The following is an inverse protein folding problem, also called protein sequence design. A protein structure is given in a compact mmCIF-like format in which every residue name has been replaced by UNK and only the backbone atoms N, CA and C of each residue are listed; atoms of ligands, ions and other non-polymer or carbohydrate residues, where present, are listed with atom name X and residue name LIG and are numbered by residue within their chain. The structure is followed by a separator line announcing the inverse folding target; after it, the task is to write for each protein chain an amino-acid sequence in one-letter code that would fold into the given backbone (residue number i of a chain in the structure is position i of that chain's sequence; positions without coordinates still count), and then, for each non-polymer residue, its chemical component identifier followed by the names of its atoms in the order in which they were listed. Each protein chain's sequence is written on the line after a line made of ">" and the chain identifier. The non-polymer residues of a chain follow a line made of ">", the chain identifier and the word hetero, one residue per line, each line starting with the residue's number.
data_IF_455360967874
#
_entry.id   IF_455360967874
#
_cell.length_a   1.000
_cell.length_b   1.000
_cell.length_c   1.000
_cell.angle_alpha   90.00
_cell.angle_beta   90.00
_cell.angle_gamma   90.00
#
_symmetry.space_group_name_H-M   'P 1'
#
loop_
_entity.id
_entity.type
_entity.pdbx_description
1 polymer ?
#
# COMPACT_ATOMS: atom_id res chain seq x y z
N UNK A 1 -10.07 21.71 5.90
CA UNK A 1 -9.42 20.75 6.74
C UNK A 1 -10.11 19.16 6.70
N UNK A 2 -11.47 19.86 7.41
CA UNK A 2 -12.30 18.21 7.58
C UNK A 2 -12.59 18.04 6.56
N UNK A 3 -12.98 18.11 5.94
CA UNK A 3 -13.42 17.45 4.28
C UNK A 3 -12.29 16.50 3.62
N UNK A 4 -10.88 17.08 3.79
CA UNK A 4 -9.70 16.33 3.39
C UNK A 4 -9.62 15.15 4.15
N UNK A 5 -9.73 15.22 5.53
CA UNK A 5 -9.56 13.90 6.40
C UNK A 5 -11.02 13.24 6.76
N UNK A 6 -11.96 13.69 6.48
CA UNK A 6 -13.34 12.69 5.76
C UNK A 6 -12.33 11.63 4.26
N UNK A 7 -12.15 12.20 3.84
CA UNK A 7 -11.80 11.93 2.41
C UNK A 7 -10.56 10.52 2.62
N UNK A 8 -9.73 11.00 3.46
CA UNK A 8 -8.24 10.29 3.85
C UNK A 8 -9.24 8.75 4.89
N UNK A 9 -9.58 9.73 5.86
CA UNK A 9 -10.21 8.79 6.66
C UNK A 9 -11.09 7.22 5.85
N UNK A 10 -12.11 7.69 4.89
CA UNK A 10 -12.89 6.71 3.98
C UNK A 10 -11.87 6.47 3.04
N UNK A 11 -10.86 6.66 2.54
CA UNK A 11 -10.02 5.54 2.17
C UNK A 11 -9.06 4.57 2.71
N UNK A 12 -8.62 5.13 3.89
CA UNK A 12 -7.50 4.20 4.82
C UNK A 12 -8.88 3.33 5.03
N UNK A 13 -9.94 3.57 5.64
CA UNK A 13 -11.01 2.71 6.31
C UNK A 13 -11.50 1.37 5.17
N UNK A 14 -11.62 2.23 3.55
CA UNK A 14 -12.34 0.99 3.03
C UNK A 14 -11.04 0.12 2.25
N UNK A 15 -9.81 0.65 2.48
CA UNK A 15 -8.30 -0.19 1.80
C UNK A 15 -8.48 -1.42 3.01
N UNK A 16 -8.53 -1.44 4.16
CA UNK A 16 -8.63 -1.75 5.16
C UNK A 16 -9.64 -2.89 5.18
N UNK A 17 -11.49 -2.62 4.89
CA UNK A 17 -12.32 -3.56 5.03
C UNK A 17 -12.27 -4.03 3.75
N UNK A 18 -11.84 -3.97 2.12
CA UNK A 18 -11.55 -4.40 1.56
C UNK A 18 -10.64 -5.73 1.43
N UNK A 19 -9.68 -5.57 2.04
CA UNK A 19 -8.64 -6.44 2.41
C UNK A 19 -9.54 -8.25 3.34
N UNK A 20 -10.26 -7.39 3.82
CA UNK A 20 -11.15 -8.30 4.28
C UNK A 20 -12.36 -9.08 4.13
N UNK A 21 -13.18 -8.53 3.25
CA UNK A 21 -13.97 -8.78 2.17
C UNK A 21 -14.11 -9.44 0.93
N UNK A 22 -12.84 -8.64 0.44
CA UNK A 22 -12.55 -9.53 -0.99
C UNK A 22 -10.48 -9.31 -1.33
N UNK A 23 -10.17 -10.56 -0.44
CA UNK A 23 -9.00 -10.11 -0.38
C UNK A 23 -8.24 -10.88 -1.45
N UNK A 24 -8.33 -11.47 -2.43
CA UNK A 24 -8.66 -12.73 -4.10
C UNK A 24 -8.53 -11.53 -4.55
N UNK A 25 -9.55 -10.22 -4.52
CA UNK A 25 -9.77 -9.53 -5.53
C UNK A 25 -8.32 -8.88 -6.26
N UNK A 26 -8.07 -8.12 -7.62
CA UNK A 26 -7.10 -8.07 -8.16
C UNK A 26 -6.68 -6.41 -7.45
N UNK A 27 -5.43 -6.44 -7.71
CA UNK A 27 -4.61 -4.96 -7.11
C UNK A 27 -5.33 -3.74 -7.57
N UNK A 28 -5.41 -4.08 -8.70
CA UNK A 28 -5.84 -2.92 -9.61
C UNK A 28 -6.96 -2.13 -8.92
N UNK A 29 -7.85 -2.65 -8.23
CA UNK A 29 -9.19 -2.51 -7.73
C UNK A 29 -9.35 -1.36 -7.03
N UNK A 30 -7.68 -0.90 -6.59
CA UNK A 30 -7.83 -0.27 -4.82
C UNK A 30 -6.43 0.58 -4.98
N UNK A 31 -5.28 0.42 -6.60
CA UNK A 31 -4.16 0.32 -6.36
C UNK A 31 -3.47 0.89 -7.91
N UNK A 32 -2.71 1.95 -7.96
CA UNK A 32 -2.83 2.49 -9.31
C UNK A 32 -1.44 1.22 -9.67
N UNK A 33 -0.92 1.68 -11.38
CA UNK A 33 0.17 0.43 -11.99
C UNK A 33 1.28 1.04 -10.67
N UNK A 34 1.12 2.36 -11.10
CA UNK A 34 2.65 2.57 -10.71
C UNK A 34 3.02 2.83 -8.98
N UNK A 35 1.79 2.77 -8.59
CA UNK A 35 1.56 2.05 -7.17
C UNK A 35 2.35 0.61 -6.55
N UNK A 36 1.39 -0.18 -7.91
CA UNK A 36 1.84 -1.46 -7.66
C UNK A 36 2.83 -1.63 -8.12
N UNK A 37 3.80 -1.14 -9.10
CA UNK A 37 5.30 -1.42 -9.67
C UNK A 37 6.43 -0.92 -8.42
N UNK A 38 5.99 0.44 -7.49
CA UNK A 38 6.71 0.72 -6.29
C UNK A 38 6.98 -0.28 -5.83
N UNK A 39 4.99 -0.96 -5.25
CA UNK A 39 5.79 -1.76 -3.64
C UNK A 39 6.08 -2.99 -4.17
N UNK A 40 6.20 -3.69 -5.62
CA UNK A 40 7.14 -4.52 -6.27
C UNK A 40 8.78 -4.29 -5.81
N UNK A 41 9.48 -2.74 -6.17
CA UNK A 41 10.23 -2.84 -6.16
C UNK A 41 10.98 -2.54 -4.48
N UNK A 42 9.79 -1.69 -3.95
CA UNK A 42 10.73 -1.52 -2.65
C UNK A 42 10.79 -2.83 -1.36
N UNK A 43 9.43 -3.87 -1.62
CA UNK A 43 9.44 -4.86 -0.55
C UNK A 43 9.72 -5.31 -2.10
N UNK A 44 10.71 -6.18 -1.76
CA UNK A 44 10.87 -7.73 -2.40
C UNK A 44 10.53 -9.22 -1.19
N UNK A 45 9.99 -10.26 -1.52
CA UNK A 45 9.82 -11.22 -0.60
C UNK A 45 8.54 -11.23 0.39
N UNK A 46 7.43 -10.17 0.51
CA UNK A 46 6.64 -10.17 1.02
C UNK A 46 5.65 -11.38 0.54
N UNK A 47 6.90 -12.67 0.58
CA UNK A 47 6.01 -14.10 0.90
C UNK A 47 5.31 -14.00 2.45
N UNK A 48 4.19 -13.64 2.61
CA UNK A 48 3.57 -14.48 3.64
C UNK A 48 2.60 -15.79 3.10
N UNK A 49 3.09 -16.90 3.45
CA UNK A 49 2.13 -18.08 2.75
C UNK A 49 1.36 -18.47 2.63
N UNK A 50 0.54 -16.95 3.42
CA UNK A 50 -1.07 -17.08 3.62
C UNK A 50 -1.91 -15.89 1.90
N UNK A 51 -0.97 -15.24 1.33
CA UNK A 51 -1.23 -14.37 0.47
C UNK A 51 -0.79 -14.22 -0.65
N UNK A 52 -1.80 -14.89 -1.96
CA UNK A 52 -2.02 -15.35 -3.54
C UNK A 52 -1.12 -14.15 -3.59
N UNK A 53 0.21 -14.60 -4.74
CA UNK A 53 0.86 -13.29 -5.77
C UNK A 53 -0.48 -12.81 -6.10
N UNK A 54 -0.27 -12.08 -6.36
CA UNK A 54 -0.93 -10.75 -7.12
C UNK A 54 -2.54 -10.56 -7.15
N UNK A 55 -2.77 -10.93 -5.29
CA UNK A 55 -4.12 -10.66 -5.09
C UNK A 55 -3.86 -9.34 -4.40
N UNK A 56 -5.03 -8.69 -3.98
CA UNK A 56 -4.79 -7.22 -3.14
C UNK A 56 -4.54 -7.49 -1.81
N UNK A 57 -5.10 -8.77 -1.00
CA UNK A 57 -4.42 -8.96 -0.05
C UNK A 57 -2.89 -9.15 0.32
N UNK A 58 -2.27 -9.58 -0.95
CA UNK A 58 -0.41 -9.76 -1.14
C UNK A 58 -0.14 -8.14 -0.87
N UNK A 59 -0.79 -7.32 -2.06
CA UNK A 59 -0.42 -5.75 -2.23
C UNK A 59 -0.44 -5.03 -0.88
N UNK A 60 -2.19 -5.32 -0.45
CA UNK A 60 -2.46 -4.43 0.73
C UNK A 60 -1.21 -4.48 2.22
N UNK A 61 -0.50 -6.31 2.08
CA UNK A 61 0.09 -6.37 3.17
C UNK A 61 1.80 -5.84 2.64
N UNK A 62 2.08 -5.87 1.75
CA UNK A 62 3.30 -4.89 0.79
C UNK A 62 3.44 -3.32 1.73
N UNK A 63 1.72 -3.10 1.14
CA UNK A 63 1.49 -0.59 1.73
C UNK A 63 1.49 -1.60 3.44
N UNK A 64 0.65 -2.25 4.34
CA UNK A 64 1.14 -1.88 5.92
C UNK A 64 2.64 -2.42 6.32
N UNK A 65 3.59 -3.26 5.60
CA UNK A 65 4.73 -3.46 5.62
C UNK A 65 5.78 -2.13 5.47
N UNK A 66 5.35 -1.54 4.40
CA UNK A 66 6.33 -0.24 4.22
C UNK A 66 5.74 1.31 5.37
N UNK A 67 4.94 0.58 5.89
CA UNK A 67 3.86 1.31 7.10
C UNK A 67 4.30 0.72 8.87
N UNK A 68 5.26 0.18 8.32
CA UNK A 68 5.83 -0.56 9.55
C UNK A 68 4.81 -2.36 10.16
N UNK A 69 4.23 -2.68 9.56
CA UNK A 69 3.61 -3.95 9.69
C UNK A 69 4.28 -5.33 9.66
N UNK A 70 5.20 -5.80 10.61
CA UNK A 70 5.53 -7.16 10.21
C UNK A 70 5.11 -8.64 9.64
N UNK A 71 4.35 -8.49 9.13
CA UNK A 71 3.54 -9.73 8.85
C UNK A 71 4.23 -10.98 9.32
N UNK A 72 4.11 -11.47 10.79
CA UNK A 72 4.23 -12.49 11.07
C UNK A 72 3.88 -13.83 11.23
N UNK A 73 3.78 -15.01 11.12
CA UNK A 73 3.28 -16.39 11.05
C UNK A 73 2.03 -15.63 12.18
N UNK A 74 0.84 -15.36 12.06
CA UNK A 74 -0.38 -15.49 13.03
C UNK A 74 -0.58 -13.86 13.18
N UNK A 75 -0.01 -12.97 12.87
CA UNK A 75 -0.34 -11.73 13.13
C UNK A 75 -1.97 -11.29 12.21
N UNK A 76 -2.79 -10.16 12.97
CA UNK A 76 -3.86 -10.34 12.65
C UNK A 76 -3.63 -9.26 11.24
N UNK A 77 -4.86 -9.44 10.39
CA UNK A 77 -4.79 -8.48 9.29
C UNK A 77 -4.29 -7.17 9.50
N UNK A 78 -3.67 -6.45 8.73
CA UNK A 78 -3.46 -4.91 9.02
C UNK A 78 -4.17 -4.04 9.64
N UNK A 79 -4.29 -3.22 9.98
CA UNK A 79 -4.90 -2.90 10.96
C UNK A 79 -4.65 -1.05 10.22
N UNK A 80 -5.73 -0.43 10.40
CA UNK A 80 -5.91 1.20 9.46
C UNK A 80 -4.91 1.87 9.93
N UNK A 81 -3.99 2.28 11.38
CA UNK A 81 -3.33 2.64 11.28
C UNK A 81 -1.23 2.52 10.51
N UNK A 82 -1.38 1.12 10.16
CA UNK A 82 0.04 1.17 9.73
C UNK A 82 -0.68 0.68 8.50
N UNK A 83 -2.20 0.94 7.92
CA UNK A 83 -2.69 1.38 6.19
C UNK A 83 -2.31 2.74 5.70
N UNK A 84 -2.32 3.35 6.93
CA UNK A 84 -2.41 5.25 6.74
C UNK A 84 -0.53 5.27 6.40
N UNK A 85 -0.12 4.79 7.64
CA UNK A 85 1.33 5.29 7.41
C UNK A 85 2.21 4.37 6.20
N UNK A 86 1.62 3.27 5.45
CA UNK A 86 2.09 2.78 4.37
C UNK A 86 1.26 3.88 3.31
N UNK A 87 0.37 3.80 3.07
CA UNK A 87 0.04 5.26 2.16
C UNK A 87 0.59 6.16 2.13
N UNK A 88 0.94 7.29 3.31
CA UNK A 88 1.64 8.65 3.37
C UNK A 88 2.88 8.05 2.92
N UNK A 89 3.73 7.05 3.13
CA UNK A 89 5.13 6.82 2.84
C UNK A 89 5.09 6.15 1.36
N UNK A 90 4.39 5.47 0.50
CA UNK A 90 4.04 5.69 -0.51
C UNK A 90 3.99 6.54 -1.46
N UNK A 91 2.87 7.72 -1.09
CA UNK A 91 3.20 8.42 -1.82
C UNK A 91 4.14 9.51 -1.98
N UNK A 92 4.67 9.67 -0.92
CA UNK A 92 6.04 10.44 -0.84
C UNK A 92 7.37 9.79 -1.30
N UNK A 93 7.12 8.21 -1.64
CA UNK A 93 8.28 8.01 -2.51
C UNK A 93 7.46 7.68 -3.98
N UNK A 94 6.29 8.17 -4.14
CA UNK A 94 5.63 7.98 -5.74
C UNK A 94 6.16 9.66 -5.98
N UNK A 95 6.30 10.46 -5.36
CA UNK A 95 6.56 12.05 -6.02
C UNK A 95 7.89 12.20 -5.91
N UNK A 96 8.73 11.52 -4.67
CA UNK A 96 10.06 11.18 -5.70
C UNK A 96 10.81 10.69 -6.66
N UNK A 97 10.08 9.51 -6.83
CA UNK A 97 10.43 8.42 -8.02
C UNK A 97 10.05 9.74 -9.35
N UNK A 98 8.52 9.79 -9.26
CA UNK A 98 8.31 11.21 -10.47
C UNK A 98 8.79 12.30 -10.76
N UNK A 99 9.82 12.84 -9.87
CA UNK A 99 10.68 14.17 -9.27
C UNK A 99 12.25 13.78 -10.24
N UNK A 100 12.42 12.47 -9.62
CA UNK A 100 14.06 11.52 -10.58
C UNK A 100 13.64 11.67 -11.96
N UNK A 101 12.54 11.23 -12.31
CA UNK A 101 12.03 10.94 -13.64
C UNK A 101 12.21 11.80 -14.69
N UNK A 102 11.63 13.00 -13.74
CA UNK A 102 11.25 14.11 -14.92
C UNK A 102 12.30 15.57 -15.32
N UNK A 103 13.80 14.56 -14.75
CA UNK A 103 14.70 15.01 -15.50
C UNK A 103 15.67 16.86 -15.01
N UNK A 104 14.56 17.24 -14.29
CA UNK A 104 15.16 18.63 -13.93
C UNK A 104 16.33 18.91 -12.38
N UNK A 105 16.79 17.30 -12.81
CA UNK A 105 18.66 18.10 -12.18
C UNK A 105 19.45 18.64 -12.98
N UNK A 106 19.23 19.91 -12.51
CA UNK A 106 19.54 21.19 -13.10
C UNK A 106 21.32 20.63 -13.36
N UNK A 107 21.70 20.69 -14.50
CA UNK A 107 22.99 20.68 -15.30
C UNK A 107 22.74 21.02 -16.85
#
# INVERSE_FOLDING_TARGET
>A
LMAVFCILSWRVLWLTMLNRIAPDAPPKLALTNTEIALLDRLISGASHRRCRPGTLAFYLTKLARLGGYLARAGDPPPGNVVIWRGLSRLTDIELGAEIATAGNVGN
#
